data_IF_968467264060
#
_entry.id   IF_968467264060
#
_cell.length_a   1.000
_cell.length_b   1.000
_cell.length_c   1.000
_cell.angle_alpha   90.00
_cell.angle_beta   90.00
_cell.angle_gamma   90.00
#
_symmetry.space_group_name_H-M   'P 1'
#
loop_
_entity.id
_entity.type
_entity.pdbx_description
1 polymer ?
#
# COMPACT_ATOMS: atom_id res chain seq x y z
N UNK A 1 -42.72 -1.78 -11.41
CA UNK A 1 -41.86 -0.70 -11.36
C UNK A 1 -40.71 -1.84 -11.17
N UNK A 2 -39.87 -2.52 -12.10
CA UNK A 2 -38.49 -2.71 -11.82
C UNK A 2 -37.55 -1.96 -11.70
N UNK A 3 -36.55 -2.05 -10.37
CA UNK A 3 -35.48 -1.57 -10.17
C UNK A 3 -34.28 -1.71 -10.88
N UNK A 4 -33.77 -1.10 -12.19
CA UNK A 4 -32.68 -1.24 -12.49
C UNK A 4 -31.49 -1.66 -11.74
N UNK A 5 -30.72 -2.47 -11.59
CA UNK A 5 -29.68 -2.48 -10.92
C UNK A 5 -28.54 -1.10 -11.06
N UNK A 6 -28.32 0.14 -9.85
CA UNK A 6 -27.96 0.71 -10.46
C UNK A 6 -25.83 0.35 -10.34
N UNK A 7 -25.55 0.28 -12.10
CA UNK A 7 -24.37 -0.64 -12.00
C UNK A 7 -22.93 0.73 -11.32
N UNK A 8 -22.62 0.08 -10.20
CA UNK A 8 -21.60 0.97 -9.23
C UNK A 8 -20.87 1.60 -10.42
N UNK A 9 -20.04 2.77 -10.08
CA UNK A 9 -19.48 3.57 -10.57
C UNK A 9 -17.80 2.05 -11.16
N UNK A 10 -17.04 2.27 -12.23
CA UNK A 10 -16.63 1.42 -12.61
C UNK A 10 -15.29 1.78 -11.62
N UNK A 11 -15.15 2.78 -11.19
CA UNK A 11 -14.44 3.14 -10.35
C UNK A 11 -14.26 2.65 -8.71
N UNK A 12 -15.06 1.90 -8.86
CA UNK A 12 -15.71 0.77 -7.64
C UNK A 12 -15.39 -0.55 -7.85
N UNK A 13 -15.36 -1.22 -8.61
CA UNK A 13 -14.70 -2.57 -9.12
C UNK A 13 -13.18 -2.29 -9.17
N UNK A 14 -12.75 -2.90 -7.68
CA UNK A 14 -11.21 -3.01 -7.55
C UNK A 14 -10.96 -4.21 -8.29
N UNK A 15 -9.87 -4.21 -8.82
CA UNK A 15 -9.33 -5.65 -9.17
C UNK A 15 -8.82 -6.28 -8.51
N UNK A 16 -8.81 -8.03 -8.21
CA UNK A 16 -7.67 -8.47 -7.72
C UNK A 16 -6.49 -8.57 -8.30
N UNK A 17 -5.53 -8.89 -6.93
CA UNK A 17 -4.06 -8.91 -7.62
C UNK A 17 -3.76 -10.16 -7.68
N UNK A 18 -2.68 -10.72 -8.60
CA UNK A 18 -2.32 -12.04 -9.07
C UNK A 18 -0.95 -12.17 -7.89
N UNK A 19 -0.60 -11.25 -7.40
CA UNK A 19 0.72 -11.46 -6.66
C UNK A 19 0.31 -10.51 -5.16
N UNK A 20 -0.65 -11.44 -4.44
CA UNK A 20 -0.43 -10.65 -3.20
C UNK A 20 0.20 -10.99 -2.08
N UNK A 21 1.03 -11.92 -1.99
CA UNK A 21 2.33 -12.18 -1.29
C UNK A 21 3.14 -11.29 -0.89
N UNK A 22 3.68 -10.21 -1.99
CA UNK A 22 4.43 -9.47 -2.05
C UNK A 22 4.23 -8.25 -1.54
N UNK A 23 2.91 -7.89 -1.57
CA UNK A 23 2.17 -6.48 -1.24
C UNK A 23 2.03 -6.59 0.22
N UNK A 24 1.37 -7.90 0.45
CA UNK A 24 1.64 -8.25 2.08
C UNK A 24 3.08 -7.85 2.92
N UNK A 25 3.68 -8.87 2.22
CA UNK A 25 5.26 -8.17 2.99
C UNK A 25 5.91 -7.03 3.00
N UNK A 26 5.76 -6.46 1.51
CA UNK A 26 6.15 -4.57 1.80
C UNK A 26 5.08 -4.33 2.64
N UNK A 27 4.23 -4.48 3.29
CA UNK A 27 3.49 -3.80 4.36
C UNK A 27 3.75 -3.90 5.24
N UNK A 28 4.14 -5.13 5.83
CA UNK A 28 4.96 -5.88 7.08
C UNK A 28 5.94 -5.04 7.40
N UNK A 29 6.50 -4.84 6.44
CA UNK A 29 8.35 -4.32 6.63
C UNK A 29 8.20 -2.64 6.63
N UNK A 30 7.16 -2.48 5.70
CA UNK A 30 6.65 -0.46 6.08
C UNK A 30 6.22 -0.36 7.65
N UNK A 31 5.23 -1.22 7.83
CA UNK A 31 4.89 -1.23 9.46
C UNK A 31 5.35 -1.14 10.74
N UNK A 32 6.54 -2.50 10.26
CA UNK A 32 8.05 -2.86 11.20
C UNK A 32 8.71 -1.99 11.67
N UNK A 33 8.87 -0.97 10.13
CA UNK A 33 10.38 0.25 10.22
C UNK A 33 9.35 1.38 10.83
N UNK A 34 8.37 2.01 10.70
CA UNK A 34 7.47 3.02 11.49
C UNK A 34 7.55 2.57 12.43
N UNK A 35 6.94 1.20 12.83
CA UNK A 35 7.22 1.19 14.92
C UNK A 35 8.42 1.74 15.62
N UNK A 36 9.97 0.93 14.42
CA UNK A 36 11.01 1.13 14.66
C UNK A 36 11.55 2.66 14.91
N UNK A 37 11.08 3.37 14.18
CA UNK A 37 11.28 5.03 13.73
C UNK A 37 10.25 5.40 14.96
N UNK A 38 9.12 4.88 15.56
CA UNK A 38 8.33 5.57 16.55
C UNK A 38 9.63 5.34 17.99
N UNK A 39 9.92 4.02 18.37
CA UNK A 39 10.90 3.79 18.89
C UNK A 39 12.31 4.56 19.07
N UNK A 40 12.60 4.76 18.03
CA UNK A 40 13.91 5.96 17.80
C UNK A 40 13.52 6.96 18.32
N UNK A 41 12.69 7.42 18.09
CA UNK A 41 11.96 8.85 18.54
C UNK A 41 12.01 9.11 19.87
N UNK A 42 11.27 7.91 20.47
CA UNK A 42 10.85 7.92 21.96
C UNK A 42 12.47 7.74 22.45
N UNK A 43 13.25 6.87 22.03
CA UNK A 43 14.43 7.07 22.85
C UNK A 43 15.37 8.27 22.48
N UNK A 44 14.84 9.40 21.74
CA UNK A 44 15.98 10.79 21.04
C UNK A 44 14.94 11.50 21.96
N UNK A 45 13.97 11.29 22.39
CA UNK A 45 12.78 11.98 23.68
C UNK A 45 13.99 11.97 24.90
N UNK A 46 13.81 10.90 25.00
CA UNK A 46 14.35 10.10 26.37
C UNK A 46 15.72 10.45 26.45
N UNK A 47 16.46 10.46 25.27
CA UNK A 47 18.20 11.30 25.38
C UNK A 47 18.01 12.38 25.69
N UNK A 48 17.42 13.60 25.13
CA UNK A 48 17.32 14.80 25.61
C UNK A 48 16.70 15.33 26.66
N UNK A 49 16.24 14.40 27.31
CA UNK A 49 15.33 14.99 28.75
C UNK A 49 16.52 14.59 29.86
N UNK A 50 17.07 13.18 29.87
CA UNK A 50 17.88 12.35 31.02
C UNK A 50 19.24 12.36 30.66
N UNK A 51 19.51 12.65 29.19
CA UNK A 51 20.83 12.54 29.05
C UNK A 51 21.88 11.08 29.07
N UNK A 52 21.02 10.26 29.47
CA UNK A 52 21.66 9.10 30.05
C UNK A 52 22.29 7.89 28.74
N UNK A 53 23.59 7.79 29.41
CA UNK A 53 24.34 6.81 28.18
C UNK A 53 23.27 5.57 27.44
N UNK A 54 22.33 5.14 28.58
CA UNK A 54 21.71 3.70 28.39
C UNK A 54 20.60 4.01 26.96
N UNK A 55 19.89 5.40 26.98
CA UNK A 55 19.72 5.87 26.35
C UNK A 55 20.39 6.46 24.61
N UNK A 56 21.35 6.88 24.81
CA UNK A 56 22.74 7.03 23.23
C UNK A 56 22.59 5.35 22.68
N UNK A 57 23.04 4.48 23.55
CA UNK A 57 23.13 3.13 23.50
C UNK A 57 22.14 2.64 22.49
N UNK A 58 20.99 2.30 22.86
CA UNK A 58 19.57 2.01 22.70
C UNK A 58 19.28 2.69 20.97
N UNK A 59 19.74 4.66 21.44
CA UNK A 59 19.73 5.40 19.76
C UNK A 59 20.73 4.53 18.77
N UNK A 60 21.54 4.26 18.99
CA UNK A 60 22.59 3.77 18.22
C UNK A 60 22.17 2.42 17.30
N UNK A 61 21.69 1.67 18.53
CA UNK A 61 21.14 0.09 18.01
C UNK A 61 20.20 0.13 17.64
N UNK A 62 19.11 0.98 18.18
CA UNK A 62 17.97 1.24 17.24
C UNK A 62 17.93 1.45 15.62
N UNK A 63 19.18 2.73 15.31
CA UNK A 63 19.04 3.55 13.98
C UNK A 63 20.04 2.34 13.59
N UNK A 64 21.10 1.57 14.02
CA UNK A 64 21.67 0.43 13.06
C UNK A 64 20.59 -0.66 12.30
N UNK A 65 19.70 -1.13 13.20
CA UNK A 65 18.69 -1.91 13.20
C UNK A 65 17.91 -1.24 11.87
N UNK A 66 17.21 -0.39 12.19
CA UNK A 66 16.78 0.34 11.03
C UNK A 66 17.00 0.74 9.77
N UNK A 67 18.33 0.71 9.30
CA UNK A 67 18.37 0.59 8.33
C UNK A 67 18.63 -0.46 7.24
N UNK A 68 18.57 -1.98 7.79
CA UNK A 68 18.20 -3.09 7.11
C UNK A 68 16.79 -3.54 7.25
N UNK A 69 16.26 -3.02 8.14
CA UNK A 69 14.42 -3.08 7.95
C UNK A 69 14.24 -2.35 6.55
N UNK A 70 14.96 -0.93 6.67
CA UNK A 70 14.40 -0.11 5.32
C UNK A 70 14.76 -0.27 4.23
N UNK A 71 16.19 -1.31 3.90
CA UNK A 71 16.46 -1.95 2.67
C UNK A 71 15.94 -2.91 2.40
N UNK A 72 15.55 -3.72 3.22
CA UNK A 72 14.60 -5.33 2.75
C UNK A 72 13.42 -4.22 2.78
N UNK A 73 12.62 -3.18 3.14
CA UNK A 73 11.33 -2.87 2.65
C UNK A 73 11.16 -2.54 1.28
N UNK A 74 12.61 -1.30 1.25
CA UNK A 74 12.49 -1.16 -0.08
C UNK A 74 12.59 -2.25 -0.83
N UNK A 75 13.36 -3.11 -1.23
CA UNK A 75 13.42 -4.25 -2.00
C UNK A 75 12.55 -4.84 -2.31
N UNK A 76 11.43 -4.80 -0.99
CA UNK A 76 10.02 -5.59 -1.37
C UNK A 76 8.97 -4.85 -1.95
N UNK A 77 9.38 -3.70 -1.88
CA UNK A 77 8.31 -2.40 -2.71
C UNK A 77 8.47 -2.68 -4.29
N UNK A 78 9.97 -2.74 -4.44
CA UNK A 78 10.69 -2.80 -5.97
C UNK A 78 9.81 -4.08 -6.67
N UNK A 79 9.75 -5.11 -5.38
CA UNK A 79 8.87 -6.30 -6.40
C UNK A 79 7.15 -6.33 -6.71
N UNK A 80 6.81 -5.11 -5.71
CA UNK A 80 5.28 -4.85 -5.86
C UNK A 80 4.89 -4.29 -7.11
N UNK A 81 4.67 -4.73 -8.16
CA UNK A 81 4.64 -4.02 -9.22
C UNK A 81 3.15 -4.14 -10.06
N UNK A 82 2.62 -2.84 -10.30
CA UNK A 82 1.29 -3.08 -10.65
C UNK A 82 0.78 -4.07 -12.17
N UNK A 83 -0.25 -5.17 -11.96
CA UNK A 83 -0.27 -5.99 -13.58
C UNK A 83 -0.37 -5.30 -14.63
N UNK A 84 -0.73 -4.17 -14.53
CA UNK A 84 -1.39 -3.12 -15.79
C UNK A 84 -0.66 -2.45 -16.57
N UNK A 85 0.77 -1.48 -15.49
CA UNK A 85 1.55 -1.23 -16.07
C UNK A 85 2.54 -1.08 -15.71
N UNK A 86 2.99 -1.91 -14.99
CA UNK A 86 4.09 -2.51 -14.61
C UNK A 86 5.30 -1.67 -13.56
N UNK A 87 4.31 -0.48 -13.09
CA UNK A 87 4.68 0.83 -12.16
C UNK A 87 4.66 0.10 -10.70
N UNK A 88 5.50 0.71 -9.91
CA UNK A 88 5.87 0.37 -8.68
C UNK A 88 4.68 1.04 -8.15
N UNK A 89 3.27 1.03 -7.50
CA UNK A 89 2.19 1.63 -6.65
C UNK A 89 2.78 1.86 -5.30
N UNK A 90 3.87 1.30 -4.65
CA UNK A 90 3.99 1.22 -2.99
C UNK A 90 5.50 2.97 -3.35
N UNK A 91 6.04 2.61 -4.63
CA UNK A 91 7.60 3.36 -4.28
C UNK A 91 6.92 4.69 -5.87
N UNK A 92 7.78 5.69 -4.82
CA UNK A 92 7.36 7.08 -6.13
C UNK A 92 7.98 7.00 -7.13
N UNK A 93 7.61 7.33 -7.71
CA UNK A 93 9.31 7.28 -9.29
C UNK A 93 8.09 8.65 -10.45
N UNK A 94 9.72 9.39 -10.63
CA UNK A 94 9.33 10.51 -10.92
C UNK A 94 8.43 10.53 -12.34
N UNK A 95 7.62 9.23 -12.54
CA UNK A 95 6.72 9.16 -14.07
C UNK A 95 5.60 9.75 -13.72
N UNK A 96 4.72 10.12 -15.17
CA UNK A 96 4.07 11.12 -15.07
C UNK A 96 2.81 10.34 -14.11
N UNK A 97 2.24 11.22 -12.85
CA UNK A 97 0.99 10.98 -12.15
C UNK A 97 -0.24 10.55 -12.62
N UNK A 98 -1.39 9.96 -12.11
CA UNK A 98 -2.46 9.78 -12.98
C UNK A 98 -3.28 11.06 -12.12
N UNK A 99 -4.55 11.60 -13.17
CA UNK A 99 -4.98 13.07 -12.02
C UNK A 99 -5.90 12.16 -10.96
N UNK A 100 -6.22 10.98 -10.71
CA UNK A 100 -6.69 10.88 -9.92
C UNK A 100 -5.02 10.24 -8.56
N UNK A 101 -4.78 10.39 -8.76
CA UNK A 101 -3.56 9.84 -7.75
C UNK A 101 -3.49 11.07 -6.72
N UNK A 102 -4.50 10.56 -5.13
CA UNK A 102 -4.35 10.97 -4.14
C UNK A 102 -3.03 10.88 -3.35
N UNK A 103 -2.74 11.68 -3.02
CA UNK A 103 -1.22 12.07 -1.89
C UNK A 103 -1.91 12.62 -0.95
N UNK A 104 -1.49 12.37 0.50
CA UNK A 104 -1.88 13.00 1.48
C UNK A 104 -0.50 13.98 1.93
N UNK A 105 -0.37 15.03 1.71
CA UNK A 105 0.94 15.68 2.03
C UNK A 105 0.91 15.99 3.80
N UNK A 106 2.15 15.53 4.30
CA UNK A 106 3.72 15.90 4.09
C UNK A 106 4.16 14.44 2.98
N UNK A 107 3.59 13.34 2.94
CA UNK A 107 3.81 12.53 2.74
C UNK A 107 3.87 12.39 1.08
N UNK A 108 4.85 10.91 0.68
CA UNK A 108 4.62 10.66 -0.57
C UNK A 108 3.70 9.53 -1.58
N UNK A 109 3.55 9.66 -2.63
CA UNK A 109 2.22 8.98 -2.77
C UNK A 109 2.18 7.88 -2.54
N UNK A 110 3.63 6.86 -2.51
CA UNK A 110 3.64 5.58 -1.66
C UNK A 110 3.58 5.34 -0.65
N UNK A 111 3.70 6.26 0.51
CA UNK A 111 3.22 6.09 1.88
C UNK A 111 1.94 6.21 2.01
N UNK A 112 1.42 7.39 1.12
CA UNK A 112 0.02 7.50 0.97
C UNK A 112 -0.49 5.95 0.64
N UNK A 113 -0.18 5.49 -0.42
CA UNK A 113 -0.81 4.15 -0.43
C UNK A 113 -0.38 2.86 0.77
N UNK A 114 0.74 2.82 1.38
CA UNK A 114 0.64 2.21 2.17
C UNK A 114 -0.63 2.67 3.86
N UNK A 115 -0.69 3.18 3.98
CA UNK A 115 -1.18 4.20 5.06
C UNK A 115 -3.32 3.45 4.30
N UNK A 116 -2.96 3.74 3.10
CA UNK A 116 -4.31 3.50 2.85
C UNK A 116 -4.69 2.07 2.24
N UNK A 117 -3.49 1.18 2.18
CA UNK A 117 -3.61 -0.39 2.12
C UNK A 117 -3.60 -0.66 3.81
N UNK A 118 -2.95 -0.22 4.89
CA UNK A 118 -3.31 -0.59 6.14
C UNK A 118 -4.73 -0.44 6.42
N UNK A 119 -5.36 0.92 6.48
CA UNK A 119 -6.37 1.32 6.58
C UNK A 119 -7.99 0.78 5.83
N UNK A 120 -7.45 1.01 4.89
CA UNK A 120 -8.88 0.63 4.13
C UNK A 120 -8.50 -0.97 2.60
N UNK A 121 -7.70 -1.46 3.17
CA UNK A 121 -7.11 -2.46 2.64
C UNK A 121 -7.14 -2.69 0.77
N UNK A 122 -7.22 -1.45 0.40
CA UNK A 122 -7.21 -1.22 -1.11
C UNK A 122 -5.88 -0.52 -0.98
N UNK A 123 -5.30 -0.44 -2.11
CA UNK A 123 -4.19 -0.06 -3.04
C UNK A 123 -4.85 0.60 -4.56
N UNK A 124 -4.85 1.74 -4.76
CA UNK A 124 -4.85 2.21 -6.18
C UNK A 124 -3.17 2.45 -6.72
N UNK A 125 -3.26 2.10 -7.76
CA UNK A 125 -1.95 2.37 -8.85
C UNK A 125 -1.83 3.95 -8.89
N UNK A 126 -0.99 4.93 -8.59
CA UNK A 126 -0.60 6.28 -8.97
C UNK A 126 -0.54 6.84 -10.52
N UNK A 127 0.21 5.74 -11.23
CA UNK A 127 0.48 5.68 -12.34
C UNK A 127 -0.55 5.78 -13.55
N UNK A 128 -1.45 4.65 -13.04
CA UNK A 128 -2.82 4.24 -14.38
C UNK A 128 -3.73 4.61 -13.53
N UNK A 129 -4.11 4.80 -12.46
CA UNK A 129 -5.24 4.93 -11.71
C UNK A 129 -6.42 3.80 -11.33
N UNK A 130 -5.72 2.87 -11.49
CA UNK A 130 -6.41 1.43 -11.20
C UNK A 130 -6.60 1.22 -9.81
N UNK A 131 -7.67 0.76 -8.91
CA UNK A 131 -7.87 0.21 -7.98
C UNK A 131 -7.89 -1.16 -7.71
N UNK A 132 -7.10 -1.62 -6.57
CA UNK A 132 -6.97 -3.26 -6.51
C UNK A 132 -7.37 -3.49 -4.81
N UNK A 133 -7.72 -4.64 -4.72
CA UNK A 133 -8.56 -5.15 -3.53
C UNK A 133 -7.64 -6.20 -3.14
N UNK A 134 -7.12 -6.29 -2.08
CA UNK A 134 -5.85 -7.48 -1.64
C UNK A 134 -7.04 -8.62 -0.51
N UNK A 135 -8.07 -8.46 -0.38
CA UNK A 135 -8.81 -9.67 0.05
C UNK A 135 -9.56 -10.00 -1.20
N UNK A 136 -9.32 -9.06 -2.04
CA UNK A 136 -10.10 -10.20 -3.22
C UNK A 136 -9.96 -10.82 -3.86
N UNK A 137 -10.28 -12.35 -3.54
CA UNK A 137 -9.74 -13.75 -3.80
C UNK A 137 -9.38 -13.92 -5.27
N UNK A 138 -8.76 -14.02 -5.90
CA UNK A 138 -8.60 -14.92 -7.51
C UNK A 138 -9.43 -16.18 -8.24
N UNK A 139 -10.16 -16.45 -6.91
CA UNK A 139 -11.13 -17.81 -7.31
C UNK A 139 -12.63 -16.96 -7.49
N UNK A 140 -13.18 -16.28 -7.13
CA UNK A 140 -14.28 -15.49 -7.32
C UNK A 140 -13.86 -15.17 -9.01
N UNK A 141 -14.68 -15.40 -9.77
CA UNK A 141 -14.64 -15.02 -11.42
C UNK A 141 -15.96 -13.62 -10.35
N UNK A 142 -15.80 -12.84 -10.92
CA UNK A 142 -16.41 -11.68 -10.88
C UNK A 142 -17.78 -11.58 -11.26
N UNK A 143 -18.70 -11.82 -10.45
CA UNK A 143 -20.43 -12.34 -10.33
C UNK A 143 -20.64 -11.24 -11.51
N UNK A 144 -20.47 -10.12 -11.97
CA UNK A 144 -20.62 -9.37 -13.42
C UNK A 144 -20.05 -10.15 -14.65
N UNK A 145 -19.48 -10.88 -15.56
CA UNK A 145 -19.63 -11.54 -16.06
C UNK A 145 -20.68 -12.71 -16.10
N UNK A 146 -20.97 -12.99 -15.32
CA UNK A 146 -22.19 -14.41 -15.31
C UNK A 146 -23.54 -12.90 -15.92
N UNK A 147 -23.57 -12.31 -15.08
CA UNK A 147 -25.19 -11.17 -15.45
C UNK A 147 -25.16 -10.66 -16.68
N UNK A 148 -24.00 -10.70 -17.77
CA UNK A 148 -23.68 -10.05 -18.84
C UNK A 148 -23.94 -11.35 -20.01
N UNK A 149 -24.05 -12.38 -19.45
CA UNK A 149 -23.78 -13.93 -20.64
C UNK A 149 -25.45 -14.23 -20.86
N UNK A 150 -26.27 -14.04 -19.81
CA UNK A 150 -27.58 -14.14 -19.53
C UNK A 150 -28.74 -13.48 -20.21
N UNK A 151 -28.07 -12.23 -21.04
CA UNK A 151 -29.48 -11.01 -21.51
C UNK A 151 -28.85 -11.13 -23.13
N UNK A 152 -28.71 -12.30 -23.75
CA UNK A 152 -28.25 -12.35 -25.29
C UNK A 152 -28.93 -13.74 -25.91
N UNK A 153 -29.62 -14.16 -24.94
CA UNK A 153 -30.91 -15.32 -25.56
C UNK A 153 -32.14 -14.99 -25.58
N UNK A 154 -32.67 -14.02 -25.62
CA UNK A 154 -34.56 -13.26 -25.87
C UNK A 154 -34.46 -12.46 -26.63
#
# INVERSE_FOLDING_TARGET
MSETPRKLPYEQRARSLPHKLHYHASLCWAVLFYMLLSFIAAAGVGFALDGNEKNAYLLIALTFLAIPVWLLGYLSRRKATCPLCKGTPLLDSQASKHVKAFRLFPLNYGNTNIIRAITTRRIRCHFCGTPFDMLKNNLQPSQEEQGSRNGHHS
#
